data_IF_204402523814
#
_entry.id   IF_204402523814
#
_cell.length_a   1.000
_cell.length_b   1.000
_cell.length_c   1.000
_cell.angle_alpha   90.00
_cell.angle_beta   90.00
_cell.angle_gamma   90.00
#
_symmetry.space_group_name_H-M   'P 1'
#
loop_
_entity.id
_entity.type
_entity.pdbx_description
1 polymer ?
#
# COMPACT_ATOMS: atom_id res chain seq x y z
N UNK A 1 14.92 -26.73 -19.20
CA UNK A 1 13.64 -26.08 -19.00
C UNK A 1 12.89 -26.86 -20.21
N UNK A 2 12.16 -27.50 -20.26
CA UNK A 2 10.90 -27.56 -21.75
C UNK A 2 10.53 -25.74 -21.40
N UNK A 3 10.26 -26.09 -23.20
CA UNK A 3 10.17 -24.31 -23.22
C UNK A 3 8.81 -24.06 -22.66
N UNK A 4 7.50 -24.92 -22.95
CA UNK A 4 6.16 -24.90 -22.27
C UNK A 4 6.39 -24.50 -21.10
N UNK A 5 7.03 -25.23 -20.01
CA UNK A 5 7.11 -25.52 -18.92
C UNK A 5 7.53 -23.83 -18.52
N UNK A 6 8.54 -23.37 -18.99
CA UNK A 6 8.87 -22.06 -18.59
C UNK A 6 7.96 -20.77 -19.15
N UNK A 7 7.43 -20.72 -20.37
CA UNK A 7 6.41 -20.43 -20.40
C UNK A 7 4.80 -20.36 -19.59
N UNK A 8 4.57 -21.37 -18.91
CA UNK A 8 3.40 -21.20 -18.43
C UNK A 8 3.59 -20.92 -16.98
N UNK A 9 5.00 -21.22 -16.43
CA UNK A 9 5.13 -20.98 -14.84
C UNK A 9 5.24 -19.17 -14.89
N UNK A 10 5.87 -18.71 -15.94
CA UNK A 10 6.45 -17.31 -16.26
C UNK A 10 4.85 -16.70 -16.47
N UNK A 11 3.78 -16.88 -17.05
CA UNK A 11 2.74 -16.76 -17.07
C UNK A 11 1.88 -16.87 -15.71
N UNK A 12 2.12 -18.11 -15.25
CA UNK A 12 1.15 -18.26 -14.08
C UNK A 12 1.87 -17.30 -12.57
N UNK A 13 2.86 -16.95 -13.00
CA UNK A 13 3.79 -16.45 -11.62
C UNK A 13 3.32 -14.89 -12.39
N UNK A 14 3.33 -14.02 -13.51
CA UNK A 14 3.17 -12.89 -14.05
C UNK A 14 1.72 -12.64 -13.48
N UNK A 15 0.88 -13.57 -13.79
CA UNK A 15 -0.31 -12.85 -13.59
C UNK A 15 -0.80 -13.21 -11.99
N UNK A 16 -0.14 -13.91 -11.10
CA UNK A 16 -0.41 -13.87 -9.80
C UNK A 16 0.40 -12.65 -9.14
N UNK A 17 1.21 -12.01 -10.08
CA UNK A 17 1.80 -11.02 -8.85
C UNK A 17 1.31 -10.04 -9.77
N UNK A 18 0.27 -9.96 -10.87
CA UNK A 18 -0.20 -8.65 -10.99
C UNK A 18 -1.74 -8.33 -9.92
N UNK A 19 -2.27 -9.72 -10.10
CA UNK A 19 -3.36 -10.00 -9.18
C UNK A 19 -3.33 -9.27 -7.85
N UNK A 20 -1.89 -10.01 -7.15
CA UNK A 20 -1.66 -9.56 -6.03
C UNK A 20 -1.62 -7.82 -5.61
N UNK A 21 -0.45 -7.48 -6.95
CA UNK A 21 -0.54 -5.64 -6.84
C UNK A 21 -1.95 -5.28 -6.87
N UNK A 22 -2.70 -5.70 -7.78
CA UNK A 22 -4.17 -5.09 -7.90
C UNK A 22 -4.68 -4.81 -6.13
N UNK A 23 -4.94 -6.13 -5.21
CA UNK A 23 -5.15 -6.21 -3.99
C UNK A 23 -4.74 -5.52 -3.16
N UNK A 24 -3.05 -5.68 -3.27
CA UNK A 24 -2.35 -4.46 -2.37
C UNK A 24 -2.53 -3.69 -2.55
N UNK A 25 -2.19 -2.68 -3.83
CA UNK A 25 -2.46 -1.43 -3.94
C UNK A 25 -4.11 -0.93 -4.52
N UNK A 26 -4.93 -1.91 -4.57
CA UNK A 26 -6.11 -1.30 -4.57
C UNK A 26 -7.41 -1.14 -3.04
N UNK A 27 -6.72 -1.46 -2.38
CA UNK A 27 -6.99 -1.67 -1.28
C UNK A 27 -7.16 -0.57 -0.31
N UNK A 28 -7.88 -0.08 0.99
CA UNK A 28 -7.68 0.90 1.55
C UNK A 28 -6.83 0.03 3.12
N UNK A 29 -6.07 -0.83 3.07
CA UNK A 29 -5.40 -1.56 4.29
C UNK A 29 -3.97 -1.69 4.14
N UNK A 30 -3.37 -0.62 3.72
CA UNK A 30 -1.98 -0.63 4.29
C UNK A 30 -1.31 0.18 5.20
N UNK A 31 -2.13 1.12 5.97
CA UNK A 31 -2.07 1.79 7.19
C UNK A 31 -3.37 0.91 8.45
N UNK A 32 -3.34 0.99 9.41
CA UNK A 32 -4.65 1.09 10.38
C UNK A 32 -3.62 1.87 11.55
N UNK A 33 -4.55 2.38 11.81
CA UNK A 33 -4.55 3.13 13.48
C UNK A 33 -5.59 2.82 14.17
N UNK A 34 -5.44 2.80 15.55
CA UNK A 34 -6.79 2.73 16.41
C UNK A 34 -6.30 3.98 17.42
N UNK A 35 -7.14 4.83 17.63
CA UNK A 35 -7.06 5.88 18.43
C UNK A 35 -7.53 5.83 19.74
N UNK A 36 -7.94 5.87 20.77
CA UNK A 36 -8.15 5.18 22.02
C UNK A 36 -7.63 6.96 22.98
N UNK A 37 -9.46 7.26 23.44
CA UNK A 37 -8.87 8.62 24.09
C UNK A 37 -10.76 8.98 24.73
N UNK A 38 -10.75 10.03 26.05
CA UNK A 38 -11.20 10.50 26.06
C UNK A 38 -11.56 12.00 25.24
N UNK A 39 -12.52 11.85 24.89
CA UNK A 39 -12.58 13.62 24.08
C UNK A 39 -13.65 14.37 24.58
N UNK A 40 -13.73 15.35 24.38
CA UNK A 40 -15.19 16.05 24.69
C UNK A 40 -16.08 15.85 23.61
N UNK A 41 -17.34 15.71 23.62
CA UNK A 41 -18.46 15.75 22.48
C UNK A 41 -18.59 17.30 21.75
N UNK A 42 -18.29 17.42 20.67
CA UNK A 42 -18.46 18.58 19.68
C UNK A 42 -19.75 19.49 20.18
N UNK A 43 -21.12 18.98 21.01
CA UNK A 43 -22.21 19.13 20.90
C UNK A 43 -22.43 20.11 22.96
N UNK A 44 -21.24 19.66 23.25
CA UNK A 44 -21.90 20.25 24.63
C UNK A 44 -20.28 20.51 25.28
N UNK A 45 -19.39 20.35 25.02
CA UNK A 45 -17.72 20.37 25.65
C UNK A 45 -18.27 19.44 26.75
N UNK A 46 -18.92 18.35 27.37
CA UNK A 46 -18.98 17.77 28.10
C UNK A 46 -18.33 16.41 28.15
N UNK A 47 -17.13 15.88 28.84
CA UNK A 47 -16.56 14.57 28.54
C UNK A 47 -17.70 13.43 28.73
N UNK A 48 -17.33 12.51 27.82
CA UNK A 48 -18.00 11.46 27.47
C UNK A 48 -17.92 10.58 28.96
N UNK A 49 -18.75 10.58 29.71
CA UNK A 49 -19.33 9.84 30.69
C UNK A 49 -19.17 8.19 30.90
N UNK A 50 -19.27 7.98 29.15
CA UNK A 50 -19.46 6.44 28.94
C UNK A 50 -17.97 5.69 28.69
N UNK A 51 -17.06 6.40 28.89
CA UNK A 51 -15.95 5.84 28.90
C UNK A 51 -15.26 6.46 28.06
N UNK A 52 -13.62 5.59 27.77
CA UNK A 52 -12.47 6.11 26.56
C UNK A 52 -13.66 5.44 25.13
N UNK A 53 -13.38 6.67 24.27
CA UNK A 53 -13.76 6.13 22.51
C UNK A 53 -12.48 5.64 21.93
N UNK A 54 -12.97 4.60 21.17
CA UNK A 54 -11.73 3.94 20.09
C UNK A 54 -12.42 4.04 18.92
N UNK A 55 -11.46 4.43 17.86
CA UNK A 55 -11.71 5.19 17.07
C UNK A 55 -10.59 4.09 15.50
N UNK A 56 -11.07 3.41 14.94
CA UNK A 56 -10.25 2.53 14.39
C UNK A 56 -10.38 3.35 12.78
N UNK A 57 -9.10 3.25 12.41
CA UNK A 57 -8.77 3.75 11.07
C UNK A 57 -8.04 3.04 9.77
N UNK A 58 -8.43 3.18 8.14
CA UNK A 58 -7.59 2.05 7.82
C UNK A 58 -7.25 2.89 6.57
N UNK A 59 -5.87 3.14 5.83
CA UNK A 59 -5.61 3.89 4.98
C UNK A 59 -5.09 2.82 3.90
N UNK A 60 -5.66 3.36 2.82
CA UNK A 60 -4.60 3.14 1.25
C UNK A 60 -4.37 4.35 0.64
N UNK A 61 -4.27 4.21 -0.64
CA UNK A 61 -3.75 4.88 -1.58
C UNK A 61 -4.59 6.10 -1.83
N UNK A 62 -6.10 5.42 -2.11
CA UNK A 62 -7.20 6.67 -2.51
C UNK A 62 -8.27 7.19 -1.48
N UNK A 63 -8.22 5.84 -0.37
CA UNK A 63 -9.21 6.24 0.35
C UNK A 63 -8.64 5.39 1.85
N UNK A 64 -9.05 6.75 3.03
CA UNK A 64 -9.03 6.46 4.60
C UNK A 64 -10.27 6.35 4.83
N UNK A 65 -10.50 5.53 5.50
CA UNK A 65 -11.62 5.25 5.60
C UNK A 65 -11.81 5.26 7.82
N UNK A 66 -12.76 5.54 8.67
CA UNK A 66 -12.73 5.37 9.74
C UNK A 66 -14.06 4.97 10.19
N UNK A 67 -14.32 4.27 11.64
CA UNK A 67 -15.02 4.31 12.36
C UNK A 67 -14.98 4.20 13.81
N UNK A 68 -16.05 4.06 14.68
CA UNK A 68 -16.03 3.68 16.30
C UNK A 68 -16.07 2.43 16.23
N UNK A 69 -15.60 2.32 17.24
CA UNK A 69 -15.37 1.03 18.13
C UNK A 69 -15.73 0.96 19.19
N UNK A 70 -15.97 -0.54 20.08
CA UNK A 70 -16.52 -0.28 21.69
C UNK A 70 -15.13 -0.82 22.40
N UNK A 71 -15.20 0.37 23.53
CA UNK A 71 -13.83 -0.08 24.17
C UNK A 71 -14.21 -1.18 25.03
N UNK A 72 -13.49 -1.91 25.46
CA UNK A 72 -12.82 -3.34 25.52
C UNK A 72 -11.98 -4.21 25.16
N UNK A 73 -11.69 -5.42 25.88
CA UNK A 73 -10.47 -6.13 25.62
C UNK A 73 -10.08 -6.57 24.21
N UNK A 74 -8.74 -6.20 23.96
CA UNK A 74 -8.66 -6.67 22.48
C UNK A 74 -9.24 -4.97 21.80
N UNK A 75 -9.18 -4.39 21.87
CA UNK A 75 -9.49 -3.08 21.08
C UNK A 75 -8.43 -2.73 20.06
N UNK A 76 -7.35 -3.17 20.60
CA UNK A 76 -6.15 -3.18 19.35
C UNK A 76 -5.77 -4.22 18.28
N UNK A 77 -6.96 -5.11 18.45
CA UNK A 77 -6.77 -5.94 17.80
C UNK A 77 -6.83 -6.67 16.44
N UNK A 78 -6.13 -6.97 15.63
CA UNK A 78 -6.18 -6.92 13.82
C UNK A 78 -7.82 -7.59 13.57
N UNK A 79 -8.17 -8.46 14.22
CA UNK A 79 -9.56 -9.09 13.75
C UNK A 79 -10.71 -7.69 13.82
N UNK A 80 -10.78 -6.74 14.49
CA UNK A 80 -11.54 -4.67 14.38
C UNK A 80 -11.33 -4.72 12.83
N UNK A 81 -10.21 -4.75 11.83
CA UNK A 81 -10.25 -4.60 11.01
C UNK A 81 -10.33 -5.40 9.83
N UNK A 82 -10.83 -6.50 10.16
CA UNK A 82 -11.59 -7.49 9.31
C UNK A 82 -13.16 -7.31 8.92
N UNK A 83 -13.75 -7.92 7.55
CA UNK A 83 -15.03 -7.31 6.97
C UNK A 83 -16.13 -7.62 8.03
N UNK A 84 -16.22 -8.37 8.50
CA UNK A 84 -17.10 -9.34 9.44
C UNK A 84 -17.45 -8.61 11.14
N UNK A 85 -16.08 -7.59 11.17
CA UNK A 85 -16.52 -7.12 12.36
C UNK A 85 -16.53 -5.65 12.68
N UNK A 86 -16.44 -4.73 11.15
CA UNK A 86 -16.64 -3.84 11.54
C UNK A 86 -18.03 -3.00 11.79
N UNK A 87 -17.87 -1.87 11.85
CA UNK A 87 -19.31 -0.61 11.96
C UNK A 87 -19.42 -1.07 11.00
N UNK A 88 -21.24 -0.67 11.16
CA UNK A 88 -21.91 -0.69 9.22
C UNK A 88 -21.76 0.77 8.96
N UNK A 89 -21.80 1.41 9.36
CA UNK A 89 -21.46 2.91 9.67
C UNK A 89 -19.84 3.19 9.31
N UNK A 90 -19.66 4.06 8.45
CA UNK A 90 -18.15 4.10 8.18
C UNK A 90 -17.93 5.75 7.57
N UNK A 91 -16.96 6.22 7.92
CA UNK A 91 -16.83 7.59 7.32
C UNK A 91 -15.43 7.57 5.99
N UNK A 92 -15.42 7.73 4.95
CA UNK A 92 -14.42 7.91 4.26
C UNK A 92 -14.11 8.92 3.04
N UNK A 93 -12.93 9.19 3.41
CA UNK A 93 -12.60 10.73 2.54
C UNK A 93 -11.46 9.70 1.67
N UNK A 94 -10.57 10.44 1.15
CA UNK A 94 -9.68 10.73 0.15
C UNK A 94 -8.83 10.95 0.77
N UNK A 95 -7.44 9.60 0.95
CA UNK A 95 -6.25 9.88 1.75
C UNK A 95 -5.26 10.70 0.82
N UNK A 96 -5.52 11.43 -0.48
CA UNK A 96 -4.78 12.46 -1.16
C UNK A 96 -4.84 13.85 -0.38
N UNK A 97 -6.39 13.76 -0.12
CA UNK A 97 -6.81 15.54 0.77
C UNK A 97 -6.14 16.04 1.98
N UNK A 98 -5.73 14.69 2.66
CA UNK A 98 -5.35 15.35 4.16
C UNK A 98 -4.07 14.54 4.39
N UNK A 99 -2.41 15.34 4.33
CA UNK A 99 -1.65 15.40 5.59
C UNK A 99 -2.34 15.14 6.78
N UNK A 100 -1.75 14.33 7.66
CA UNK A 100 -1.85 14.24 9.21
C UNK A 100 -3.12 15.41 9.12
N UNK A 101 -3.97 15.63 10.11
CA UNK A 101 -4.31 16.67 10.32
C UNK A 101 -4.37 17.36 11.65
N UNK A 102 -2.85 17.79 11.16
CA UNK A 102 -2.13 19.23 11.86
C UNK A 102 -1.95 20.20 10.86
N UNK A 103 -2.20 21.80 11.42
CA UNK A 103 -2.72 22.75 10.76
C UNK A 103 -1.72 23.20 10.03
N UNK A 104 -3.22 23.39 8.45
CA UNK A 104 -2.61 24.25 7.61
C UNK A 104 -2.30 24.67 7.59
N UNK A 105 -1.98 25.82 9.01
CA UNK A 105 -1.36 27.29 9.45
C UNK A 105 -0.49 27.21 10.17
N UNK A 106 -0.07 25.85 9.91
CA UNK A 106 1.79 26.18 10.54
C UNK A 106 2.63 26.24 8.97
N UNK A 107 2.44 27.06 8.39
CA UNK A 107 3.13 26.83 6.83
C UNK A 107 4.41 27.29 6.64
N UNK A 108 5.54 27.46 7.91
CA UNK A 108 6.51 27.57 7.81
C UNK A 108 7.58 26.39 8.34
N UNK A 109 7.54 24.42 8.57
CA UNK A 109 7.58 23.81 8.92
C UNK A 109 8.71 22.97 8.12
N UNK A 110 9.90 22.46 7.49
CA UNK A 110 10.58 21.79 6.65
C UNK A 110 9.84 20.29 5.85
N UNK A 111 9.42 19.96 7.78
CA UNK A 111 8.30 18.32 7.67
C UNK A 111 7.24 18.74 6.49
N UNK A 112 6.33 19.74 6.67
CA UNK A 112 5.53 19.62 5.61
C UNK A 112 5.89 19.66 4.16
N UNK A 113 7.14 20.08 3.48
CA UNK A 113 7.29 20.44 2.59
C UNK A 113 8.04 19.05 2.17
N UNK A 114 8.71 18.34 3.09
CA UNK A 114 9.61 17.31 2.66
C UNK A 114 8.42 16.32 2.66
N UNK A 115 7.39 16.04 3.63
CA UNK A 115 6.04 15.07 3.10
C UNK A 115 5.21 15.48 2.02
N UNK A 116 5.39 16.66 1.53
CA UNK A 116 5.06 16.79 -0.14
C UNK A 116 5.80 16.46 -1.15
N UNK A 117 7.03 16.25 -1.06
CA UNK A 117 7.88 15.88 -2.08
C UNK A 117 8.14 14.46 -1.88
N UNK A 118 8.32 13.41 -0.60
CA UNK A 118 8.61 12.37 -0.52
C UNK A 118 6.92 12.19 -1.38
N UNK A 119 5.80 12.56 -0.72
CA UNK A 119 4.66 11.66 -1.64
C UNK A 119 4.51 11.44 -2.85
N UNK A 120 5.18 12.68 -3.46
CA UNK A 120 5.72 13.20 -4.81
C UNK A 120 6.00 12.22 -5.45
N UNK A 121 7.38 11.52 -5.32
CA UNK A 121 8.60 10.66 -5.54
C UNK A 121 7.63 9.27 -5.06
N UNK A 122 7.07 8.99 -4.13
CA UNK A 122 6.54 8.02 -4.11
C UNK A 122 5.37 7.43 -5.11
N UNK A 123 4.23 8.42 -5.21
CA UNK A 123 3.33 8.68 -6.37
C UNK A 123 3.79 8.22 -7.80
N UNK A 124 5.12 8.79 -8.18
CA UNK A 124 5.58 8.43 -9.51
C UNK A 124 6.33 7.03 -9.21
N UNK A 125 6.89 7.01 -8.37
CA UNK A 125 7.46 5.16 -8.87
C UNK A 125 6.08 4.01 -8.74
N UNK A 126 4.88 4.48 -8.26
CA UNK A 126 3.73 3.42 -8.70
C UNK A 126 3.28 3.66 -9.75
N UNK A 127 3.61 5.06 -10.04
CA UNK A 127 2.83 5.02 -11.60
C UNK A 127 3.94 4.23 -12.81
N UNK A 128 5.18 4.46 -12.47
CA UNK A 128 5.93 3.82 -13.54
C UNK A 128 6.13 2.34 -12.83
N UNK A 129 5.69 1.83 -12.13
CA UNK A 129 5.74 0.35 -11.38
C UNK A 129 4.43 -0.30 -12.25
N UNK A 130 3.05 0.83 -11.94
CA UNK A 130 1.84 0.36 -13.26
C UNK A 130 2.03 0.17 -14.48
N UNK A 131 2.69 1.37 -15.37
CA UNK A 131 3.01 1.03 -16.57
C UNK A 131 3.87 0.11 -16.91
N UNK A 132 4.70 -0.22 -16.49
CA UNK A 132 5.81 -1.08 -16.76
C UNK A 132 5.24 -2.07 -16.64
N UNK A 133 4.64 -2.83 -15.81
CA UNK A 133 3.84 -4.10 -15.37
C UNK A 133 3.13 -4.30 -16.46
N UNK A 134 1.96 -3.38 -16.80
CA UNK A 134 0.79 -3.13 -17.90
C UNK A 134 1.38 -3.89 -19.38
N UNK A 135 2.87 -2.63 -19.71
CA UNK A 135 3.45 -3.44 -20.73
C UNK A 135 4.07 -4.01 -20.75
N UNK A 136 4.52 -4.77 -20.04
CA UNK A 136 5.13 -6.27 -19.95
C UNK A 136 4.20 -7.22 -20.56
N UNK A 137 2.99 -7.28 -19.90
CA UNK A 137 2.14 -8.02 -19.67
C UNK A 137 1.71 -8.01 -21.09
N UNK A 138 1.39 -6.92 -21.38
CA UNK A 138 1.33 -6.86 -23.06
C UNK A 138 2.09 -7.38 -24.00
N UNK A 139 3.24 -7.69 -23.70
CA UNK A 139 4.26 -7.97 -24.60
C UNK A 139 4.46 -9.77 -24.48
N UNK A 140 4.50 -10.00 -23.42
CA UNK A 140 4.27 -11.51 -23.22
C UNK A 140 3.14 -12.40 -23.65
N UNK A 141 1.88 -11.23 -23.55
CA UNK A 141 0.88 -11.87 -24.40
C UNK A 141 0.61 -12.00 -25.71
N UNK A 142 1.69 -10.52 -26.09
CA UNK A 142 1.91 -11.11 -28.30
C UNK A 142 2.75 -12.05 -28.31
N UNK A 143 3.68 -12.21 -27.61
CA UNK A 143 5.13 -13.08 -27.48
C UNK A 143 4.35 -14.52 -28.07
N UNK A 144 3.60 -14.98 -27.31
CA UNK A 144 2.86 -16.18 -27.38
C UNK A 144 2.62 -16.54 -28.83
N UNK A 145 1.74 -16.08 -29.54
CA UNK A 145 1.48 -16.12 -31.03
C UNK A 145 2.43 -15.90 -31.69
N UNK A 146 3.80 -15.08 -31.44
CA UNK A 146 4.58 -14.85 -32.96
C UNK A 146 5.84 -15.66 -32.19
N UNK A 147 5.73 -16.09 -31.18
CA UNK A 147 7.10 -16.90 -30.87
C UNK A 147 8.09 -15.99 -30.72
N UNK A 148 8.03 -14.64 -30.31
CA UNK A 148 8.91 -13.90 -30.63
C UNK A 148 9.87 -13.85 -29.41
N UNK A 149 11.31 -14.38 -29.41
CA UNK A 149 12.37 -13.85 -28.33
C UNK A 149 12.77 -12.57 -27.46
N UNK A 150 12.55 -11.71 -28.69
CA UNK A 150 12.28 -10.37 -28.69
C UNK A 150 11.57 -9.27 -27.54
N UNK A 151 10.13 -10.25 -28.36
CA UNK A 151 9.02 -9.68 -27.02
C UNK A 151 8.96 -10.51 -25.24
N UNK A 152 9.72 -11.48 -25.27
CA UNK A 152 9.86 -12.13 -24.47
C UNK A 152 10.60 -11.46 -23.46
N UNK A 153 11.65 -11.01 -24.16
CA UNK A 153 12.75 -10.23 -23.35
C UNK A 153 12.57 -9.06 -22.97
N UNK A 154 12.23 -7.78 -24.00
CA UNK A 154 11.28 -7.34 -23.36
C UNK A 154 10.61 -7.39 -22.65
N UNK A 155 9.44 -7.68 -22.32
CA UNK A 155 7.97 -7.96 -21.20
C UNK A 155 8.91 -8.44 -20.62
N UNK A 156 9.44 -9.42 -20.18
CA UNK A 156 10.30 -9.94 -18.90
C UNK A 156 11.32 -9.20 -17.81
N UNK A 157 11.87 -8.05 -19.26
CA UNK A 157 12.93 -7.08 -18.45
C UNK A 157 11.88 -6.10 -17.83
N UNK A 158 10.57 -5.55 -18.47
CA UNK A 158 9.93 -4.87 -18.08
C UNK A 158 9.15 -5.42 -16.86
N UNK A 159 8.74 -6.80 -16.62
CA UNK A 159 8.10 -7.00 -14.56
C UNK A 159 8.99 -7.13 -13.84
N UNK A 160 10.79 -7.29 -14.39
CA UNK A 160 11.74 -6.90 -13.21
C UNK A 160 12.04 -5.15 -12.86
N UNK A 161 11.70 -4.91 -13.92
CA UNK A 161 11.30 -3.47 -13.67
C UNK A 161 10.63 -2.77 -12.68
N UNK A 162 9.34 -2.93 -13.24
CA UNK A 162 8.29 -3.09 -11.88
C UNK A 162 8.70 -3.33 -10.91
N UNK A 163 8.92 -4.68 -10.90
CA UNK A 163 9.44 -5.35 -9.35
C UNK A 163 10.32 -4.22 -8.60
N UNK A 164 11.06 -3.49 -9.53
CA UNK A 164 12.56 -2.79 -8.58
C UNK A 164 11.67 -1.17 -7.97
N UNK A 165 10.61 -1.31 -8.84
CA UNK A 165 9.97 0.48 -8.98
C UNK A 165 8.54 0.09 -7.37
N UNK A 166 8.04 -1.01 -7.12
CA UNK A 166 7.36 -1.29 -6.32
C UNK A 166 8.11 -1.34 -5.19
N UNK A 167 9.30 -1.87 -5.30
CA UNK A 167 10.63 -2.18 -4.01
C UNK A 167 10.52 -1.02 -3.93
N UNK A 168 11.15 0.33 -4.51
CA UNK A 168 10.97 1.59 -3.50
C UNK A 168 9.92 2.08 -3.27
N UNK A 169 8.80 1.56 -3.88
CA UNK A 169 7.67 1.90 -3.37
C UNK A 169 7.41 1.65 -1.39
N UNK A 170 7.57 0.40 -1.44
CA UNK A 170 6.96 -0.12 -0.22
C UNK A 170 8.38 0.05 0.94
N UNK A 171 9.74 0.21 0.08
CA UNK A 171 10.54 0.76 1.09
C UNK A 171 10.49 2.55 1.62
N UNK A 172 10.02 3.50 0.63
CA UNK A 172 9.86 4.54 0.85
C UNK A 172 8.62 4.67 1.81
N UNK A 173 7.45 3.62 1.43
CA UNK A 173 5.82 3.47 2.45
C UNK A 173 7.21 3.00 3.92
N UNK A 174 7.87 2.11 3.92
CA UNK A 174 8.22 2.08 5.54
C UNK A 174 9.36 3.31 6.01
N UNK A 175 10.02 3.87 4.91
CA UNK A 175 10.93 5.07 5.73
C UNK A 175 9.79 5.98 6.39
N UNK A 176 8.82 6.30 5.34
CA UNK A 176 7.68 6.82 5.84
C UNK A 176 6.60 7.21 6.96
N UNK A 177 6.22 6.05 7.28
CA UNK A 177 5.59 5.82 8.37
C UNK A 177 6.88 5.49 10.09
N UNK A 178 7.97 4.96 9.63
CA UNK A 178 9.06 5.48 11.04
C UNK A 178 9.73 6.15 11.20
N UNK A 179 10.00 7.12 10.41
CA UNK A 179 10.88 8.39 10.21
C UNK A 179 10.15 9.74 9.80
N UNK A 180 9.33 9.76 9.23
CA UNK A 180 8.50 11.23 8.60
C UNK A 180 6.67 10.99 9.21
N UNK A 181 6.20 10.36 10.23
CA UNK A 181 5.11 9.95 10.86
C UNK A 181 5.67 10.73 12.28
N UNK A 182 5.44 11.83 11.97
CA UNK A 182 5.63 12.56 13.37
C UNK A 182 3.82 12.47 14.90
N UNK A 183 4.17 10.83 14.75
CA UNK A 183 2.89 10.40 15.56
C UNK A 183 2.73 11.00 17.25
N UNK A 184 4.62 11.61 17.64
CA UNK A 184 4.68 12.37 18.64
C UNK A 184 4.09 13.78 18.99
N UNK A 185 3.80 14.50 17.96
CA UNK A 185 3.46 15.89 17.75
C UNK A 185 2.00 15.93 16.90
N UNK A 186 1.80 14.83 16.54
CA UNK A 186 0.31 14.31 16.70
C UNK A 186 -0.42 14.11 18.15
N UNK A 187 0.34 13.10 18.72
CA UNK A 187 -0.19 12.50 20.09
C UNK A 187 -0.23 13.58 20.81
N UNK A 188 0.71 14.71 21.28
CA UNK A 188 0.57 16.05 21.90
C UNK A 188 -0.29 17.20 21.77
N UNK A 189 -0.45 17.21 20.20
CA UNK A 189 -1.59 18.05 19.67
C UNK A 189 -3.50 17.54 20.14
N UNK A 190 -3.59 16.09 20.47
CA UNK A 190 -4.47 15.42 20.34
C UNK A 190 -4.47 15.46 22.17
N UNK A 191 -3.78 15.45 22.51
CA UNK A 191 -3.25 15.68 24.42
C UNK A 191 -4.07 16.75 25.00
N UNK A 192 -3.70 18.06 24.17
CA UNK A 192 -4.49 19.27 24.42
C UNK A 192 -6.30 19.28 24.32
N UNK A 193 -6.38 18.20 23.37
CA UNK A 193 -8.19 18.16 23.89
C UNK A 193 -8.26 16.88 24.05
N UNK A 194 -7.66 15.92 24.54
CA UNK A 194 -8.23 14.75 25.22
C UNK A 194 -7.32 13.67 25.69
N UNK A 195 -8.08 13.64 26.84
CA UNK A 195 -7.22 13.10 28.28
C UNK A 195 -6.70 11.47 27.72
N UNK A 196 -5.91 10.89 28.39
CA UNK A 196 -5.54 9.73 28.41
C UNK A 196 -5.45 9.36 26.81
N UNK A 197 -5.38 10.12 25.80
CA UNK A 197 -4.83 9.72 24.42
C UNK A 197 -3.76 9.09 23.89
N UNK A 198 -4.11 7.48 23.05
CA UNK A 198 -3.21 6.91 22.98
C UNK A 198 -3.50 6.39 21.24
N UNK A 199 -2.38 5.80 20.56
CA UNK A 199 -2.68 5.81 19.44
C UNK A 199 -1.60 4.93 18.89
N UNK A 200 -2.10 3.67 17.97
CA UNK A 200 -1.61 2.79 17.59
C UNK A 200 -1.64 2.85 16.49
N UNK A 201 -0.34 2.77 15.55
CA UNK A 201 -0.10 2.17 14.12
C UNK A 201 0.35 0.89 13.83
N UNK A 202 0.26 0.12 13.03
CA UNK A 202 0.23 -0.90 12.03
C UNK A 202 0.37 -1.05 10.97
N UNK A 203 1.08 -1.82 9.81
CA UNK A 203 0.90 -2.34 8.78
C UNK A 203 -0.40 -3.05 8.97
N UNK A 204 -0.81 -2.97 7.41
CA UNK A 204 -2.48 -3.49 7.69
C UNK A 204 -1.72 -4.88 6.43
N UNK A 205 -2.67 -5.60 6.09
CA UNK A 205 -2.67 -6.18 5.70
C UNK A 205 -2.27 -6.77 3.73
N UNK A 206 -2.78 -5.64 3.63
CA UNK A 206 -2.60 -5.23 1.62
C UNK A 206 -1.25 -4.96 1.76
N UNK A 207 -0.12 -4.30 2.54
CA UNK A 207 0.89 -3.68 2.70
C UNK A 207 1.74 -5.23 2.93
N UNK A 208 1.31 -5.78 3.54
CA UNK A 208 2.08 -7.63 3.85
C UNK A 208 2.44 -7.99 2.80
N UNK A 209 1.10 -8.02 1.52
CA UNK A 209 0.86 -8.54 0.44
C UNK A 209 1.59 -7.86 -0.83
N UNK A 210 2.00 -6.58 -0.77
CA UNK A 210 2.83 -6.36 -2.06
C UNK A 210 4.21 -6.96 -2.09
N UNK A 211 5.14 -6.98 -1.07
CA UNK A 211 5.86 -7.93 -1.44
C UNK A 211 5.70 -9.25 -2.09
N UNK A 212 5.17 -9.83 -2.07
CA UNK A 212 4.47 -11.14 -2.82
C UNK A 212 4.11 -10.72 -3.73
N UNK A 213 3.86 -9.74 -4.58
CA UNK A 213 3.69 -9.37 -5.75
C UNK A 213 4.83 -9.34 -6.59
N UNK A 214 6.04 -8.57 -5.76
CA UNK A 214 7.20 -7.86 -5.88
C UNK A 214 8.28 -9.21 -6.74
N UNK A 215 7.99 -10.21 -5.47
CA UNK A 215 8.38 -11.41 -5.68
C UNK A 215 8.02 -12.46 -7.15
N UNK A 216 7.02 -12.29 -6.99
CA UNK A 216 6.50 -13.03 -8.39
C UNK A 216 6.62 -12.20 -9.56
N UNK A 217 6.26 -10.82 -9.74
CA UNK A 217 7.16 -9.82 -10.62
C UNK A 217 8.47 -10.03 -11.14
N UNK A 218 9.08 -10.13 -10.28
CA UNK A 218 10.75 -10.21 -10.74
C UNK A 218 11.20 -11.55 -10.85
N UNK A 219 10.51 -12.90 -10.38
CA UNK A 219 10.79 -14.32 -10.75
C UNK A 219 10.00 -14.51 -12.40
N UNK A 220 8.94 -14.16 -12.55
CA UNK A 220 8.65 -14.01 -13.90
C UNK A 220 9.13 -13.19 -14.79
N UNK A 221 9.52 -12.21 -14.52
CA UNK A 221 10.69 -11.68 -15.67
C UNK A 221 12.13 -12.30 -15.56
N UNK A 222 12.64 -12.90 -14.85
CA UNK A 222 13.24 -13.87 -14.98
C UNK A 222 13.53 -14.81 -15.77
N UNK A 223 12.29 -15.47 -15.59
CA UNK A 223 11.61 -16.91 -16.48
C UNK A 223 11.58 -16.03 -17.67
N UNK A 224 10.61 -15.20 -18.25
CA UNK A 224 10.50 -14.93 -19.70
C UNK A 224 12.05 -14.03 -20.21
N UNK A 225 12.77 -13.69 -19.35
CA UNK A 225 14.59 -13.47 -19.85
C UNK A 225 15.04 -14.98 -20.28
N UNK A 226 14.58 -15.83 -19.53
CA UNK A 226 15.37 -17.13 -20.03
C UNK A 226 14.74 -17.70 -20.82
N UNK A 227 13.43 -17.76 -21.11
CA UNK A 227 12.66 -18.11 -22.32
C UNK A 227 13.18 -17.78 -23.52
N UNK A 228 12.82 -16.05 -23.58
CA UNK A 228 13.66 -15.49 -24.60
C UNK A 228 14.75 -15.96 -24.72
N UNK A 229 16.18 -15.56 -24.38
CA UNK A 229 17.19 -16.41 -24.29
C UNK A 229 17.27 -18.03 -25.19
N UNK A 230 16.24 -18.70 -24.60
CA UNK A 230 16.19 -20.55 -25.07
C UNK A 230 15.37 -20.36 -26.75
N UNK A 231 14.45 -19.25 -27.01
CA UNK A 231 13.96 -19.17 -28.02
C UNK A 231 15.28 -18.54 -29.27
N UNK A 232 15.71 -17.79 -28.21
CA UNK A 232 17.12 -17.11 -29.32
C UNK A 232 18.00 -18.32 -29.90
N UNK A 233 18.28 -18.71 -29.07
CA UNK A 233 19.61 -20.57 -29.39
C UNK A 233 18.69 -21.20 -29.96
N UNK A 234 17.88 -21.49 -30.41
CA UNK A 234 17.09 -22.35 -31.05
C UNK A 234 16.66 -21.80 -32.37
N UNK A 235 16.89 -20.94 -32.55
CA UNK A 235 16.16 -20.25 -34.04
C UNK A 235 17.68 -19.71 -34.78
N UNK A 236 18.56 -19.77 -34.21
CA UNK A 236 20.16 -19.65 -34.33
C UNK A 236 20.52 -20.83 -35.05
#
# INVERSE_FOLDING_TARGET
MKLSVGIFFGGLFGALGILIFLVAFGTDYWLLATEVGKCPDNRNKTWNEEGPVVTHHHEGFFWRCWFEGQAGNGANSMSKFWFTNQSPSKNCTHAYLSPFPLNRDANNTAAYDSAIIYRGFWTIFMLLGVVTIVAGGFFIICAAPFSSHGLYKAGGGLFITAGIFFSMVVVMYVIWVQAMSNLDNYKKSKLEVCVDFNVYVRYGWSFMLAPVGIFFSLFAGMLFLLVGRTIQLHTK
#
